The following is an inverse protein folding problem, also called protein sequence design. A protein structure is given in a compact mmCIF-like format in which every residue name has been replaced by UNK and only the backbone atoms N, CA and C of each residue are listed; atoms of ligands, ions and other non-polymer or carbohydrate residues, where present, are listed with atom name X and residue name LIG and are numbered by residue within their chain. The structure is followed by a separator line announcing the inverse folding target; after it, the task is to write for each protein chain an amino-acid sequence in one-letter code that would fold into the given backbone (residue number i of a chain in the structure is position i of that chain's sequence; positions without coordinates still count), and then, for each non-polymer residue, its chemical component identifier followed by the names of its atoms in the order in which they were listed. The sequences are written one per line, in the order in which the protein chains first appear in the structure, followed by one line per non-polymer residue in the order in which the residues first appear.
data_IF_542936282032
#
_entry.id   IF_542936282032
#
_cell.length_a   1.000
_cell.length_b   1.000
_cell.length_c   1.000
_cell.angle_alpha   90.00
_cell.angle_beta   90.00
_cell.angle_gamma   90.00
#
_symmetry.space_group_name_H-M   'P 1'
#
loop_
_entity.id
_entity.type
_entity.pdbx_description
1 polymer ?
#
# COMPACT_ATOMS: atom_id res chain seq x y z
N UNK A 1 4.89 15.41 31.81
CA UNK A 1 3.54 14.98 31.45
C UNK A 1 3.99 13.79 30.30
N UNK A 2 3.49 12.74 30.69
CA UNK A 2 3.48 11.46 29.35
C UNK A 2 2.73 12.00 27.97
N UNK A 3 3.68 12.06 26.81
CA UNK A 3 3.06 11.58 25.56
C UNK A 3 2.38 10.27 25.47
N UNK A 4 1.07 10.40 25.56
CA UNK A 4 0.37 8.83 24.92
C UNK A 4 0.46 8.68 23.32
N UNK A 5 0.87 7.38 23.50
CA UNK A 5 1.41 7.26 22.31
C UNK A 5 -0.04 6.84 21.35
N UNK A 6 0.35 7.71 20.05
CA UNK A 6 -1.46 7.12 19.16
C UNK A 6 -1.63 5.76 19.17
N UNK A 7 -2.84 5.42 18.95
CA UNK A 7 -3.23 3.79 19.09
C UNK A 7 -3.33 3.62 17.81
N UNK A 8 -2.73 2.74 17.29
CA UNK A 8 -2.56 2.13 16.05
C UNK A 8 -4.02 1.64 16.25
N UNK A 9 -4.70 1.71 14.64
CA UNK A 9 -5.75 0.94 14.24
C UNK A 9 -5.29 0.20 12.93
N UNK A 10 -6.01 -1.08 12.82
CA UNK A 10 -6.12 -1.85 11.68
C UNK A 10 -7.20 -1.41 10.83
N UNK A 11 -6.40 -1.68 9.28
CA UNK A 11 -8.03 -1.18 8.07
C UNK A 11 -9.36 -2.01 8.55
N UNK A 12 -9.47 -3.03 9.45
CA UNK A 12 -11.08 -2.91 9.51
C UNK A 12 -11.49 -2.39 10.72
N UNK A 13 -11.30 -1.79 11.51
CA UNK A 13 -10.82 -1.02 12.75
C UNK A 13 -11.55 0.38 12.07
N UNK A 14 -10.26 0.94 11.40
CA UNK A 14 -10.59 2.24 11.01
C UNK A 14 -12.42 1.97 9.66
N UNK A 15 -12.60 1.06 9.17
CA UNK A 15 -13.83 0.49 8.55
C UNK A 15 -14.90 1.20 9.08
N UNK A 16 -14.81 0.06 10.21
CA UNK A 16 -16.17 0.44 11.41
C UNK A 16 -16.37 1.25 11.94
N UNK A 17 -14.95 2.23 12.20
CA UNK A 17 -15.33 3.39 12.95
C UNK A 17 -16.20 4.92 11.79
N UNK A 18 -16.05 4.76 10.88
CA UNK A 18 -15.87 5.10 9.22
C UNK A 18 -17.78 4.76 8.99
N UNK A 19 -18.03 3.48 9.25
CA UNK A 19 -19.29 2.92 9.19
C UNK A 19 -20.17 3.48 10.48
N UNK A 20 -20.07 3.59 11.51
CA UNK A 20 -20.44 4.50 12.77
C UNK A 20 -20.71 5.79 12.46
N UNK A 21 -20.33 6.68 11.65
CA UNK A 21 -20.38 8.20 11.59
C UNK A 21 -21.10 8.33 9.70
N UNK A 22 -20.99 7.11 8.99
CA UNK A 22 -21.86 7.09 7.93
C UNK A 22 -23.43 6.85 8.52
N UNK A 23 -23.67 6.04 8.99
CA UNK A 23 -24.81 5.28 9.65
C UNK A 23 -25.94 6.37 9.84
N UNK A 24 -25.42 7.67 11.03
CA UNK A 24 -25.70 8.85 11.11
C UNK A 24 -26.42 8.55 12.31
N UNK A 25 -26.33 7.39 12.91
CA UNK A 25 -26.67 7.18 14.39
C UNK A 25 -26.31 8.34 15.42
N UNK A 26 -25.14 8.85 15.34
CA UNK A 26 -24.17 9.37 16.14
C UNK A 26 -23.63 10.89 15.15
N UNK A 27 -23.57 12.00 15.77
CA UNK A 27 -22.31 12.95 14.93
C UNK A 27 -20.76 12.49 15.05
N UNK A 28 -20.39 12.83 14.34
CA UNK A 28 -18.77 12.68 13.71
C UNK A 28 -17.96 13.07 14.61
N UNK A 29 -18.30 14.03 15.76
CA UNK A 29 -17.84 14.56 16.71
C UNK A 29 -17.44 13.50 18.14
N UNK A 30 -18.43 12.86 17.86
CA UNK A 30 -19.27 11.46 18.87
C UNK A 30 -18.36 10.60 18.96
N UNK A 31 -18.54 10.20 17.24
CA UNK A 31 -17.64 9.06 17.15
C UNK A 31 -16.21 9.00 17.45
N UNK A 32 -15.57 10.30 16.92
CA UNK A 32 -14.61 10.77 16.91
C UNK A 32 -13.52 11.06 18.43
N UNK A 33 -14.68 11.19 19.57
CA UNK A 33 -14.70 11.21 20.71
C UNK A 33 -14.15 9.82 21.69
N UNK A 34 -15.19 8.81 21.15
CA UNK A 34 -15.40 7.59 21.25
C UNK A 34 -14.19 6.67 21.35
N UNK A 35 -13.59 6.74 19.75
CA UNK A 35 -12.58 6.22 19.39
C UNK A 35 -11.06 6.78 19.44
N UNK A 36 -11.15 8.13 20.45
CA UNK A 36 -10.08 8.76 20.23
C UNK A 36 -9.33 9.03 19.00
N UNK A 37 -9.67 9.43 18.25
CA UNK A 37 -9.12 10.31 16.74
C UNK A 37 -9.78 11.41 16.66
N UNK A 38 -9.18 12.52 16.14
CA UNK A 38 -9.59 13.51 15.76
C UNK A 38 -10.36 13.43 14.16
N UNK A 39 -11.57 14.37 13.95
CA UNK A 39 -12.04 14.82 13.11
C UNK A 39 -11.21 14.40 11.86
N UNK A 40 -9.95 15.39 11.53
CA UNK A 40 -8.65 15.66 10.39
C UNK A 40 -8.64 13.99 9.79
N UNK A 41 -8.45 12.93 11.14
CA UNK A 41 -8.25 11.72 10.81
C UNK A 41 -9.26 11.09 10.34
N UNK A 42 -10.55 11.41 10.97
CA UNK A 42 -11.41 11.16 10.29
C UNK A 42 -12.21 10.76 9.13
N UNK A 43 -11.90 12.16 8.47
CA UNK A 43 -11.81 12.55 7.52
C UNK A 43 -11.25 12.29 6.31
N UNK A 44 -9.85 12.30 6.66
CA UNK A 44 -8.93 11.59 5.93
C UNK A 44 -8.70 10.37 5.42
N UNK A 45 -9.63 9.47 6.92
CA UNK A 45 -9.92 8.16 5.94
C UNK A 45 -11.14 7.74 5.36
N UNK A 46 -11.84 8.64 5.49
CA UNK A 46 -13.12 8.87 4.57
C UNK A 46 -12.62 9.18 3.12
N UNK A 47 -12.01 10.27 3.00
CA UNK A 47 -11.80 10.64 1.72
C UNK A 47 -11.02 9.55 0.88
N UNK A 48 -10.10 8.93 1.80
CA UNK A 48 -9.17 7.77 1.49
C UNK A 48 -9.79 6.35 1.14
N UNK A 49 -10.62 6.22 1.59
CA UNK A 49 -12.07 4.73 0.66
C UNK A 49 -12.62 5.36 0.07
N UNK A 50 -13.22 6.46 -0.34
CA UNK A 50 -13.74 7.00 -0.80
C UNK A 50 -13.25 7.30 -2.01
N UNK A 51 -12.06 7.38 -2.48
CA UNK A 51 -10.93 7.78 -3.44
C UNK A 51 -10.71 6.68 -3.94
N UNK A 52 -10.58 5.07 -3.25
CA UNK A 52 -10.26 4.12 -3.52
C UNK A 52 -11.53 3.14 -4.07
N UNK A 53 -12.60 4.09 -4.05
CA UNK A 53 -13.76 3.12 -4.30
C UNK A 53 -14.10 3.57 -5.82
N UNK A 54 -13.89 4.91 -5.86
CA UNK A 54 -14.06 5.71 -6.90
C UNK A 54 -13.27 5.14 -8.07
N UNK A 55 -11.53 5.10 -7.91
CA UNK A 55 -10.95 3.94 -8.56
C UNK A 55 -11.45 2.69 -9.14
N UNK A 56 -11.60 1.71 -8.07
CA UNK A 56 -11.87 0.90 -8.22
C UNK A 56 -12.96 0.66 -9.15
N UNK A 57 -13.83 1.34 -8.97
CA UNK A 57 -14.94 1.49 -9.97
C UNK A 57 -14.67 2.06 -11.68
N UNK A 58 -13.82 3.23 -11.76
CA UNK A 58 -13.39 3.53 -12.95
C UNK A 58 -12.47 2.13 -13.81
N UNK A 59 -11.96 1.28 -12.78
CA UNK A 59 -10.65 -0.02 -13.57
C UNK A 59 -11.31 -0.74 -14.10
N UNK A 60 -12.93 -0.96 -14.18
CA UNK A 60 -14.00 -2.10 -14.58
C UNK A 60 -13.16 -3.25 -13.43
N UNK A 61 -14.37 -4.02 -13.89
CA UNK A 61 -13.98 -5.59 -12.69
C UNK A 61 -12.80 -6.56 -13.96
N UNK A 62 -11.76 -6.61 -13.23
CA UNK A 62 -10.80 -7.47 -13.36
C UNK A 62 -9.90 -7.12 -13.98
N UNK A 63 -9.24 -5.73 -14.03
CA UNK A 63 -8.02 -4.72 -13.93
C UNK A 63 -7.54 -4.63 -12.35
N UNK A 64 -6.72 -5.61 -12.18
CA UNK A 64 -6.04 -5.60 -10.32
C UNK A 64 -5.85 -3.97 -10.32
N UNK A 65 -6.13 -3.45 -9.41
CA UNK A 65 -5.55 -2.05 -8.87
C UNK A 65 -3.96 -2.48 -9.22
N UNK A 66 -3.39 -1.08 -9.48
CA UNK A 66 -1.76 -0.78 -10.51
C UNK A 66 -0.73 -1.64 -9.09
N UNK A 67 0.55 -2.02 -9.65
CA UNK A 67 0.96 -2.68 -8.97
C UNK A 67 1.66 -2.04 -7.81
N UNK A 68 1.44 -2.55 -6.24
CA UNK A 68 1.62 -1.99 -5.17
C UNK A 68 3.20 -1.39 -5.45
N UNK A 69 3.59 -0.29 -4.74
CA UNK A 69 5.21 0.13 -4.45
C UNK A 69 5.99 -0.81 -4.33
N UNK A 70 5.57 -1.94 -3.40
CA UNK A 70 6.40 -3.04 -3.18
C UNK A 70 7.04 -3.95 -4.16
N UNK A 71 5.51 -3.72 -4.93
CA UNK A 71 5.47 -4.90 -6.56
C UNK A 71 6.15 -3.98 -7.38
N UNK A 72 6.84 -2.63 -7.55
CA UNK A 72 7.17 -1.97 -8.65
C UNK A 72 8.39 -2.08 -8.13
N UNK A 73 9.22 -2.38 -6.88
CA UNK A 73 10.30 -2.21 -6.24
C UNK A 73 11.22 -3.90 -6.56
N UNK A 74 10.35 -5.06 -6.09
CA UNK A 74 10.39 -6.14 -6.88
C UNK A 74 11.16 -6.27 -8.26
N UNK A 75 9.81 -5.66 -9.03
CA UNK A 75 10.39 -5.89 -10.40
C UNK A 75 11.49 -5.13 -11.27
N UNK A 76 11.72 -4.12 -10.29
CA UNK A 76 13.23 -3.25 -10.95
C UNK A 76 14.09 -4.04 -10.15
N UNK A 77 14.07 -4.64 -9.06
CA UNK A 77 15.08 -5.85 -8.67
C UNK A 77 15.20 -6.67 -9.61
N UNK A 78 14.45 -7.69 -10.04
CA UNK A 78 14.32 -8.49 -10.60
C UNK A 78 14.75 -8.34 -12.25
N UNK A 79 14.63 -7.27 -12.62
CA UNK A 79 15.28 -6.53 -14.19
C UNK A 79 16.80 -6.62 -13.62
N UNK A 80 17.31 -5.80 -12.39
CA UNK A 80 18.82 -6.25 -11.98
C UNK A 80 19.25 -7.09 -12.25
N UNK A 81 18.88 -8.02 -11.47
CA UNK A 81 19.09 -9.30 -11.25
C UNK A 81 19.48 -10.30 -12.38
N UNK A 82 18.49 -9.98 -13.61
CA UNK A 82 18.32 -10.46 -14.97
C UNK A 82 19.68 -10.09 -15.70
N UNK A 83 19.74 -8.71 -15.56
CA UNK A 83 20.68 -7.98 -16.18
C UNK A 83 22.14 -8.54 -15.66
N UNK A 84 22.81 -8.71 -14.64
CA UNK A 84 23.65 -8.87 -13.84
C UNK A 84 23.68 -10.78 -14.36
N UNK A 85 23.21 -11.28 -14.27
CA UNK A 85 23.38 -12.45 -14.56
C UNK A 85 23.55 -12.80 -16.12
N UNK A 86 23.09 -11.75 -17.11
CA UNK A 86 23.68 -12.25 -18.67
C UNK A 86 24.59 -11.35 -18.37
N UNK A 87 25.35 -10.95 -18.19
CA UNK A 87 26.54 -10.35 -18.27
C UNK A 87 27.75 -11.00 -17.27
N UNK A 88 27.46 -11.50 -16.18
CA UNK A 88 28.07 -13.06 -15.45
C UNK A 88 28.57 -13.75 -16.35
N UNK A 89 26.77 -14.66 -16.97
CA UNK A 89 27.25 -15.50 -17.93
C UNK A 89 27.83 -15.73 -18.77
N UNK A 90 28.21 -14.03 -19.86
CA UNK A 90 28.90 -13.68 -20.88
C UNK A 90 30.20 -14.09 -20.55
N UNK A 91 30.75 -13.43 -19.30
CA UNK A 91 32.30 -13.39 -18.76
C UNK A 91 32.67 -14.96 -18.42
N UNK A 92 31.63 -15.59 -18.36
CA UNK A 92 31.76 -17.25 -17.79
C UNK A 92 32.48 -18.02 -19.18
N UNK A 93 31.58 -17.17 -20.21
CA UNK A 93 31.14 -18.42 -21.54
C UNK A 93 32.79 -18.26 -22.29
N UNK A 94 33.30 -16.65 -22.14
CA UNK A 94 34.76 -15.88 -22.17
C UNK A 94 35.70 -16.99 -21.76
N UNK A 95 35.91 -16.66 -20.30
CA UNK A 95 36.96 -17.19 -19.48
C UNK A 95 37.01 -18.73 -20.46
N UNK A 96 35.97 -19.60 -19.69
CA UNK A 96 35.86 -21.16 -20.40
C UNK A 96 36.49 -20.78 -22.27
N UNK A 97 36.06 -19.90 -22.67
CA UNK A 97 37.19 -19.96 -24.40
C UNK A 97 38.46 -19.89 -23.99
N UNK A 98 38.77 -18.79 -23.20
CA UNK A 98 40.18 -18.45 -22.68
C UNK A 98 41.46 -19.53 -22.42
N UNK A 99 40.34 -20.22 -21.45
CA UNK A 99 41.16 -21.71 -21.18
C UNK A 99 41.26 -23.06 -21.85
N UNK A 100 40.46 -22.51 -22.75
CA UNK A 100 40.12 -23.89 -23.47
C UNK A 100 40.93 -24.08 -24.73
N UNK A 101 41.51 -22.74 -25.17
CA UNK A 101 42.36 -22.56 -26.02
C UNK A 101 44.04 -22.55 -26.25
#
# INVERSE_FOLDING_TARGET
MSRKSPKKFTAEEKYQILQEGETGSMSISEVCRRHGISAVTYYSWRDKVRQAAIESLRQGPGRKSGKSHHELELEDENQRLKHTIVELSQENVNLKKKNLG
#
